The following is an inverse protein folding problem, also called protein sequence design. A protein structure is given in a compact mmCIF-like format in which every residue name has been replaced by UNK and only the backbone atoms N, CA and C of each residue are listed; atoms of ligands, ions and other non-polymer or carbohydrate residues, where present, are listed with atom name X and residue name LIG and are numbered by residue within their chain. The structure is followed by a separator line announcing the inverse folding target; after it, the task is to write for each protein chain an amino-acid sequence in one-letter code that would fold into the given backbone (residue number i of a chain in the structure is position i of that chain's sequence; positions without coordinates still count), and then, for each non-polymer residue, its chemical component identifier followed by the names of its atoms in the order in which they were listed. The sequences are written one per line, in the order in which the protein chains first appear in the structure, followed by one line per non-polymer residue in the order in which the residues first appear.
data_IF_425577385637
#
_entry.id   IF_425577385637
#
_cell.length_a   1.000
_cell.length_b   1.000
_cell.length_c   1.000
_cell.angle_alpha   90.00
_cell.angle_beta   90.00
_cell.angle_gamma   90.00
#
_symmetry.space_group_name_H-M   'P 1'
#
loop_
_entity.id
_entity.type
_entity.pdbx_description
1 polymer ?
#
# COMPACT_ATOMS: atom_id res chain seq x y z
N UNK A 1 33.43 26.30 67.54
CA UNK A 1 32.02 25.93 67.57
C UNK A 1 31.70 25.44 65.93
N UNK A 2 30.64 27.00 65.59
CA UNK A 2 30.18 26.96 64.20
C UNK A 2 31.25 26.62 63.49
N UNK A 3 32.47 26.42 63.17
CA UNK A 3 33.78 26.36 62.03
C UNK A 3 33.86 24.58 62.29
N UNK A 4 33.59 24.07 62.90
CA UNK A 4 33.83 22.29 63.22
C UNK A 4 32.52 22.08 62.98
N UNK A 5 31.53 23.05 62.96
CA UNK A 5 30.31 22.10 62.60
C UNK A 5 30.18 22.07 60.26
N UNK A 6 30.48 23.28 60.10
CA UNK A 6 30.79 23.41 58.70
C UNK A 6 31.44 22.87 58.09
N UNK A 7 32.77 22.21 59.34
CA UNK A 7 33.72 21.29 58.38
C UNK A 7 33.26 19.88 58.06
N UNK A 8 32.20 19.27 59.80
CA UNK A 8 31.26 18.25 58.87
C UNK A 8 30.59 18.34 58.48
N UNK A 9 29.87 19.22 57.86
CA UNK A 9 29.14 18.79 56.71
C UNK A 9 29.49 18.91 55.42
N UNK A 10 30.67 19.50 55.39
CA UNK A 10 31.33 19.38 54.21
C UNK A 10 32.07 17.92 53.84
N UNK A 11 32.30 17.37 54.96
CA UNK A 11 32.93 16.11 54.93
C UNK A 11 31.51 15.07 54.81
N UNK A 12 30.52 15.02 54.78
CA UNK A 12 29.35 14.08 54.82
C UNK A 12 29.01 14.09 53.57
N UNK A 13 28.98 15.35 52.16
CA UNK A 13 28.90 15.40 51.14
C UNK A 13 29.65 14.98 49.99
N UNK A 14 31.02 14.39 50.20
CA UNK A 14 32.39 14.35 49.83
C UNK A 14 31.76 12.31 49.29
N UNK A 15 30.95 11.89 49.66
CA UNK A 15 30.01 10.15 49.34
C UNK A 15 29.25 10.11 48.44
N UNK A 16 28.70 10.93 47.72
CA UNK A 16 27.82 10.85 46.54
C UNK A 16 28.05 11.20 45.38
N UNK A 17 28.25 9.72 44.14
CA UNK A 17 28.82 10.79 42.74
C UNK A 17 27.74 10.60 41.79
N UNK A 18 27.72 11.63 41.14
CA UNK A 18 26.28 11.96 40.23
C UNK A 18 27.31 11.19 39.01
N UNK A 19 26.26 10.17 38.38
CA UNK A 19 26.29 10.00 37.34
C UNK A 19 25.34 10.83 36.04
N UNK A 20 26.81 10.97 35.47
CA UNK A 20 27.01 12.22 33.99
C UNK A 20 25.70 11.46 32.84
N UNK A 21 25.33 10.06 33.44
CA UNK A 21 25.14 9.55 31.94
C UNK A 21 23.28 9.01 32.12
N UNK A 22 23.33 9.17 33.43
CA UNK A 22 21.84 8.80 34.07
C UNK A 22 20.94 9.52 34.62
N UNK A 23 21.86 10.62 34.96
CA UNK A 23 21.05 11.39 36.38
C UNK A 23 20.60 10.96 37.59
N UNK A 24 21.69 10.43 37.91
CA UNK A 24 21.14 9.33 39.30
C UNK A 24 22.24 9.09 40.23
N UNK A 25 21.55 9.55 41.52
CA UNK A 25 22.51 9.91 42.84
C UNK A 25 23.18 8.45 42.87
N UNK A 26 24.39 8.17 43.00
CA UNK A 26 24.85 5.88 43.49
C UNK A 26 25.24 6.54 44.77
N UNK A 27 24.83 5.76 45.48
CA UNK A 27 25.36 5.56 46.39
C UNK A 27 26.94 4.63 46.54
N UNK A 28 28.01 4.67 47.16
CA UNK A 28 29.18 4.01 46.92
C UNK A 28 29.28 2.94 47.49
N UNK A 29 28.26 2.59 48.02
CA UNK A 29 28.53 1.25 49.11
C UNK A 29 27.57 -0.21 48.63
N UNK A 30 26.98 0.25 47.51
CA UNK A 30 26.43 -1.22 46.98
C UNK A 30 27.89 -1.90 46.33
N UNK A 31 27.81 -3.01 47.21
CA UNK A 31 28.70 -4.22 46.99
C UNK A 31 28.62 -4.83 45.87
N UNK A 32 29.18 -5.02 45.14
CA UNK A 32 28.97 -5.53 43.63
C UNK A 32 28.88 -7.27 43.83
N UNK A 33 27.81 -7.09 44.32
CA UNK A 33 26.93 -8.54 43.96
C UNK A 33 26.98 -8.67 42.51
N UNK A 34 28.19 -9.36 41.59
CA UNK A 34 28.13 -10.15 40.93
C UNK A 34 26.70 -10.99 40.51
N UNK A 35 25.64 -10.22 40.18
CA UNK A 35 24.26 -10.60 39.89
C UNK A 35 24.55 -12.27 38.43
N UNK A 36 24.77 -13.24 38.80
CA UNK A 36 24.85 -14.04 37.98
C UNK A 36 23.75 -14.23 37.38
N UNK A 37 24.51 -13.76 35.75
CA UNK A 37 23.22 -13.86 34.56
C UNK A 37 22.92 -15.26 34.54
N UNK A 38 21.86 -15.19 35.05
CA UNK A 38 20.58 -16.44 35.16
C UNK A 38 20.37 -17.29 33.95
N UNK A 39 20.86 -16.29 33.08
CA UNK A 39 20.64 -17.07 31.81
C UNK A 39 21.58 -17.24 30.57
N UNK A 40 23.09 -17.20 31.67
CA UNK A 40 24.13 -17.36 30.91
C UNK A 40 24.41 -19.28 30.86
N UNK A 41 23.48 -19.50 29.12
CA UNK A 41 23.71 -20.75 28.85
C UNK A 41 22.27 -20.48 27.88
N UNK A 42 21.74 -19.62 28.24
CA UNK A 42 20.21 -20.30 27.44
C UNK A 42 20.58 -19.70 25.85
N UNK A 43 21.21 -20.01 25.23
CA UNK A 43 21.05 -19.82 23.71
C UNK A 43 19.74 -19.17 23.38
N UNK A 44 19.39 -18.06 22.83
CA UNK A 44 18.56 -17.47 22.44
C UNK A 44 17.90 -17.63 21.23
N UNK A 45 16.94 -18.92 21.15
CA UNK A 45 16.84 -20.06 20.34
C UNK A 45 16.46 -19.24 18.57
N UNK A 46 15.83 -17.65 18.84
CA UNK A 46 15.49 -16.93 17.75
C UNK A 46 15.25 -15.86 17.89
N UNK A 47 15.63 -14.87 17.54
CA UNK A 47 14.54 -13.53 17.34
C UNK A 47 13.37 -13.87 16.35
N UNK A 48 12.38 -13.06 16.70
CA UNK A 48 11.49 -13.41 15.62
C UNK A 48 11.68 -12.64 14.33
N UNK A 49 12.56 -11.89 14.43
CA UNK A 49 13.25 -10.87 13.24
C UNK A 49 13.78 -12.05 12.00
N UNK A 50 14.49 -12.76 12.49
CA UNK A 50 15.79 -13.95 11.81
C UNK A 50 14.81 -14.83 11.07
N UNK A 51 13.46 -15.53 11.74
CA UNK A 51 12.38 -16.11 11.42
C UNK A 51 11.85 -15.66 9.83
N UNK A 52 11.75 -14.03 9.89
CA UNK A 52 11.19 -13.66 8.70
C UNK A 52 11.79 -13.19 7.66
N UNK A 53 13.30 -13.57 7.65
CA UNK A 53 14.39 -13.25 7.06
C UNK A 53 14.95 -14.25 6.59
N UNK A 54 14.37 -15.74 6.39
CA UNK A 54 15.13 -16.98 6.45
C UNK A 54 14.54 -17.36 4.72
N UNK A 55 15.15 -18.11 4.08
CA UNK A 55 14.75 -18.73 3.24
C UNK A 55 13.74 -20.59 3.82
N UNK A 56 12.62 -20.47 3.75
CA UNK A 56 12.25 -21.63 3.90
C UNK A 56 11.50 -22.30 2.44
N UNK A 57 11.58 -23.47 2.93
CA UNK A 57 11.29 -24.36 1.54
C UNK A 57 9.94 -24.82 1.71
N UNK A 58 8.62 -24.80 0.78
CA UNK A 58 7.50 -25.12 1.02
C UNK A 58 7.40 -26.70 1.37
N UNK A 59 6.63 -27.34 2.40
CA UNK A 59 6.49 -28.57 2.62
C UNK A 59 5.97 -29.47 1.61
N UNK A 60 6.30 -30.40 1.55
CA UNK A 60 6.10 -30.91 0.68
C UNK A 60 4.86 -31.56 0.30
N UNK A 61 4.22 -31.35 0.90
CA UNK A 61 2.23 -31.87 1.32
C UNK A 61 1.72 -30.05 0.99
N UNK A 62 1.89 -29.28 1.68
CA UNK A 62 1.49 -28.08 0.75
C UNK A 62 0.68 -27.51 -0.40
N UNK A 63 -0.64 -27.52 -0.03
CA UNK A 63 -1.27 -27.35 -0.67
C UNK A 63 -2.02 -25.94 -0.52
N UNK A 64 -1.90 -24.99 -1.80
CA UNK A 64 -2.35 -23.98 -1.64
C UNK A 64 -3.41 -23.30 -2.32
N UNK A 65 -5.24 -23.32 -2.29
CA UNK A 65 -5.89 -23.57 -3.03
C UNK A 65 -6.24 -21.59 -3.28
N UNK A 66 -5.87 -21.13 -4.53
CA UNK A 66 -6.36 -19.72 -4.43
C UNK A 66 -7.84 -19.52 -4.62
N UNK A 67 -8.04 -17.84 -4.54
CA UNK A 67 -9.48 -17.68 -4.92
C UNK A 67 -9.75 -18.28 -6.16
N UNK A 68 -11.42 -18.40 -6.50
CA UNK A 68 -11.39 -18.99 -7.95
C UNK A 68 -10.88 -17.83 -8.74
N UNK A 69 -10.81 -18.17 -10.37
CA UNK A 69 -9.99 -17.50 -11.35
C UNK A 69 -11.79 -16.56 -11.86
N UNK A 70 -11.45 -15.31 -12.17
CA UNK A 70 -12.28 -14.20 -12.42
C UNK A 70 -12.22 -13.47 -13.23
N UNK A 71 -12.62 -13.33 -14.42
CA UNK A 71 -12.41 -12.32 -15.93
C UNK A 71 -13.18 -11.25 -14.92
N UNK A 72 -12.24 -10.52 -15.03
CA UNK A 72 -12.83 -9.55 -14.78
C UNK A 72 -12.78 -8.07 -15.91
N UNK A 73 -13.77 -7.44 -16.14
CA UNK A 73 -14.28 -6.93 -17.14
C UNK A 73 -13.73 -5.45 -17.39
N UNK A 74 -13.32 -4.51 -15.82
CA UNK A 74 -13.53 -3.46 -15.21
C UNK A 74 -12.48 -3.52 -14.83
N UNK A 75 -11.91 -2.48 -14.52
CA UNK A 75 -10.75 -1.51 -13.38
C UNK A 75 -11.55 -0.03 -13.24
N UNK A 76 -12.02 0.05 -11.77
CA UNK A 76 -12.67 1.43 -12.10
C UNK A 76 -12.18 2.60 -11.34
N UNK A 77 -11.34 1.90 -10.31
CA UNK A 77 -10.77 1.90 -8.69
C UNK A 77 -8.80 2.26 -9.42
N UNK A 78 -8.04 2.65 -8.83
CA UNK A 78 -6.84 3.20 -8.75
C UNK A 78 -6.14 1.71 -7.96
N UNK A 79 -7.08 1.12 -6.93
CA UNK A 79 -7.14 -0.38 -6.31
C UNK A 79 -7.29 -1.53 -6.21
N UNK A 80 -8.20 -1.26 -7.89
CA UNK A 80 -8.94 -2.35 -8.42
C UNK A 80 -10.63 -2.12 -7.84
N UNK A 81 -10.78 -2.35 -6.65
CA UNK A 81 -12.42 -2.49 -6.01
C UNK A 81 -12.32 -2.07 -4.76
N UNK A 82 -13.16 -1.95 -4.08
CA UNK A 82 -13.49 -1.17 -2.79
C UNK A 82 -12.86 -1.83 -1.82
N UNK A 83 -12.12 -2.85 -1.50
CA UNK A 83 -12.05 -3.77 -0.47
C UNK A 83 -9.94 -3.53 -0.80
N UNK A 84 -9.66 -2.74 -1.75
CA UNK A 84 -8.02 -2.51 -2.40
C UNK A 84 -7.05 -4.23 -2.40
N UNK A 85 -8.20 -5.26 -2.25
CA UNK A 85 -7.21 -6.61 -2.68
C UNK A 85 -7.67 -6.63 -4.21
N UNK A 86 -6.45 -7.23 -4.82
CA UNK A 86 -6.80 -8.03 -6.09
C UNK A 86 -7.14 -9.35 -6.03
N UNK A 87 -7.64 -9.82 -7.12
CA UNK A 87 -8.53 -11.13 -7.45
C UNK A 87 -7.28 -11.90 -8.31
N UNK A 88 -7.70 -13.06 -8.04
CA UNK A 88 -7.21 -14.18 -9.44
C UNK A 88 -7.95 -14.09 -10.47
N UNK A 89 -6.59 -12.84 -11.40
CA UNK A 89 -7.18 -12.57 -12.42
C UNK A 89 -7.58 -13.92 -13.72
N UNK A 90 -8.02 -13.99 -14.82
CA UNK A 90 -8.11 -14.70 -16.25
C UNK A 90 -7.14 -13.92 -16.92
N UNK A 91 -6.23 -14.88 -17.70
CA UNK A 91 -4.94 -14.28 -18.64
C UNK A 91 -4.81 -15.72 -19.26
N UNK A 92 -4.78 -15.32 -21.03
CA UNK A 92 -4.51 -16.00 -22.20
C UNK A 92 -3.57 -16.99 -22.20
N UNK A 93 -2.28 -15.90 -21.23
CA UNK A 93 -1.22 -16.32 -21.41
C UNK A 93 0.17 -16.79 -22.44
N UNK A 94 -0.26 -16.13 -23.68
CA UNK A 94 0.64 -16.21 -24.91
C UNK A 94 1.36 -15.01 -24.75
N UNK A 95 1.76 -14.14 -23.81
CA UNK A 95 2.57 -13.29 -23.78
C UNK A 95 3.06 -12.71 -25.27
N UNK A 96 2.17 -12.37 -26.27
CA UNK A 96 2.08 -11.61 -27.31
C UNK A 96 1.20 -10.40 -27.24
N UNK A 97 1.91 -9.30 -27.78
CA UNK A 97 1.19 -7.67 -27.97
C UNK A 97 0.67 -7.93 -28.93
N UNK A 98 -0.80 -7.87 -28.59
CA UNK A 98 -1.68 -7.29 -29.77
C UNK A 98 -2.46 -6.27 -29.89
N UNK A 99 -2.18 -5.24 -28.85
CA UNK A 99 -1.79 -3.87 -29.49
C UNK A 99 -1.68 -2.88 -28.92
N UNK A 100 -1.22 -1.63 -29.92
CA UNK A 100 -0.46 -0.20 -29.13
C UNK A 100 -1.07 0.66 -29.99
N UNK A 101 -1.26 1.88 -28.88
CA UNK A 101 -2.04 2.80 -29.45
C UNK A 101 -0.79 3.46 -29.74
N UNK A 102 -0.99 4.89 -30.48
CA UNK A 102 -0.26 6.12 -30.75
C UNK A 102 -0.43 6.42 -29.10
N UNK A 103 1.03 7.35 -29.02
CA UNK A 103 1.27 8.35 -27.66
C UNK A 103 -0.11 8.70 -27.06
N UNK A 104 -0.44 8.60 -25.95
CA UNK A 104 -1.51 9.25 -25.53
C UNK A 104 -1.46 10.61 -24.60
N UNK A 105 -0.14 10.52 -24.32
CA UNK A 105 0.16 12.03 -23.20
C UNK A 105 1.43 12.58 -23.97
N UNK A 106 1.78 13.97 -23.75
CA UNK A 106 3.18 14.73 -23.97
C UNK A 106 4.04 14.46 -22.64
N UNK A 107 2.72 14.57 -21.77
CA UNK A 107 3.34 14.64 -20.19
C UNK A 107 3.74 13.66 -19.25
N UNK A 108 4.53 13.31 -18.33
CA UNK A 108 4.02 12.30 -17.53
C UNK A 108 2.95 11.72 -17.40
N UNK A 109 2.93 10.80 -17.34
CA UNK A 109 1.55 9.98 -16.79
C UNK A 109 1.82 9.44 -15.54
N UNK A 110 0.87 9.83 -14.67
CA UNK A 110 0.33 8.47 -13.82
C UNK A 110 0.58 7.15 -13.68
N UNK A 111 1.29 6.48 -12.84
CA UNK A 111 1.46 5.04 -12.93
C UNK A 111 0.49 3.89 -13.06
N UNK A 112 -0.68 5.08 -12.56
CA UNK A 112 -2.21 3.82 -12.36
C UNK A 112 -3.09 4.24 -13.45
N UNK A 113 -3.80 3.44 -14.29
CA UNK A 113 -5.03 3.37 -15.57
C UNK A 113 -5.97 2.93 -14.77
N UNK A 114 -7.15 3.48 -15.57
CA UNK A 114 -8.44 2.98 -15.35
C UNK A 114 -8.72 2.27 -16.58
N UNK A 115 -10.15 1.03 -16.82
CA UNK A 115 -10.48 0.59 -18.05
C UNK A 115 -12.15 0.96 -17.24
N UNK A 116 -13.04 1.24 -17.95
CA UNK A 116 -14.55 1.17 -17.80
C UNK A 116 -15.21 0.20 -18.47
N UNK A 117 -14.30 -0.81 -19.58
CA UNK A 117 -14.80 -1.63 -19.95
C UNK A 117 -14.76 -1.37 -21.91
N UNK A 118 -14.28 -0.49 -22.16
CA UNK A 118 -14.48 0.07 -23.44
C UNK A 118 -13.56 0.86 -23.72
N UNK A 119 -12.98 2.09 -22.71
CA UNK A 119 -12.19 2.87 -22.48
C UNK A 119 -11.30 3.43 -21.44
N UNK A 120 -9.84 3.29 -21.89
CA UNK A 120 -9.03 3.87 -21.07
C UNK A 120 -9.19 5.67 -20.80
N UNK A 121 -8.44 5.20 -19.08
CA UNK A 121 -8.95 6.56 -18.27
C UNK A 121 -7.53 6.99 -17.66
N UNK A 122 -6.38 7.61 -18.25
CA UNK A 122 -5.19 8.36 -17.76
C UNK A 122 -5.24 9.61 -17.25
N UNK A 123 -4.43 10.08 -16.24
CA UNK A 123 -4.19 11.12 -15.99
C UNK A 123 -2.41 11.45 -16.01
N UNK A 124 -2.54 12.73 -16.03
CA UNK A 124 -0.69 12.88 -16.07
C UNK A 124 -0.46 14.51 -15.48
N UNK A 125 1.02 14.88 -14.92
CA UNK A 125 1.56 15.63 -13.91
C UNK A 125 1.01 17.47 -14.60
N UNK A 126 -0.11 17.57 -16.16
CA UNK A 126 -0.36 18.73 -16.11
C UNK A 126 -1.60 18.81 -15.89
N UNK A 127 -2.82 17.30 -15.04
CA UNK A 127 -4.20 17.54 -15.03
C UNK A 127 -4.59 17.59 -15.96
N UNK A 128 -4.71 16.61 -17.17
CA UNK A 128 -5.55 16.28 -17.82
C UNK A 128 -5.74 14.85 -17.48
N UNK A 129 -7.13 15.06 -17.51
CA UNK A 129 -7.88 13.91 -17.55
C UNK A 129 -7.71 13.17 -18.93
N UNK A 130 -7.45 12.27 -19.71
CA UNK A 130 -7.50 11.55 -21.18
C UNK A 130 -8.15 10.04 -20.98
N UNK A 131 -9.36 10.01 -21.96
CA UNK A 131 -10.51 8.75 -22.19
C UNK A 131 -9.55 8.58 -23.84
N UNK A 132 -9.63 7.42 -23.57
CA UNK A 132 -9.28 6.35 -24.92
C UNK A 132 -9.75 5.31 -25.40
N UNK A 133 -11.09 5.49 -26.38
CA UNK A 133 -11.32 5.10 -26.52
C UNK A 133 -10.85 3.57 -27.58
N UNK A 134 -11.03 1.86 -26.99
CA UNK A 134 -10.17 0.78 -27.64
C UNK A 134 -11.20 0.39 -28.96
N UNK A 135 -12.41 0.86 -28.90
CA UNK A 135 -13.04 0.86 -30.49
C UNK A 135 -12.54 1.67 -31.80
N UNK A 136 -12.64 2.87 -30.86
CA UNK A 136 -12.60 3.84 -31.90
C UNK A 136 -10.90 3.99 -32.49
N UNK A 137 -10.07 3.76 -31.52
CA UNK A 137 -8.68 3.61 -31.11
C UNK A 137 -7.97 5.16 -31.63
N UNK A 138 -8.59 6.18 -30.88
CA UNK A 138 -8.69 7.22 -30.74
C UNK A 138 -8.74 7.96 -29.09
N UNK A 139 -8.31 9.41 -28.38
CA UNK A 139 -8.49 9.92 -28.13
C UNK A 139 -10.08 10.35 -28.29
N UNK A 140 -10.85 10.29 -27.65
CA UNK A 140 -12.30 10.40 -27.14
C UNK A 140 -12.67 11.83 -26.17
N UNK A 141 -11.79 11.79 -25.42
CA UNK A 141 -11.72 12.72 -24.45
C UNK A 141 -10.96 13.43 -23.83
N UNK A 142 -10.29 14.53 -23.83
CA UNK A 142 -9.56 15.22 -23.12
C UNK A 142 -9.58 16.89 -22.39
N UNK A 143 -9.37 16.60 -21.01
CA UNK A 143 -9.91 17.79 -20.44
C UNK A 143 -8.83 18.06 -19.61
N UNK A 144 -8.61 19.48 -19.19
CA UNK A 144 -7.77 20.01 -18.24
C UNK A 144 -8.47 20.68 -17.57
N UNK A 145 -9.00 20.56 -16.26
CA UNK A 145 -9.81 21.56 -15.49
C UNK A 145 -9.16 23.00 -14.89
N UNK A 146 -7.32 22.82 -15.47
CA UNK A 146 -6.85 23.80 -14.40
C UNK A 146 -6.89 25.17 -15.45
N UNK A 147 -6.88 26.34 -14.68
CA UNK A 147 -6.48 27.55 -15.38
C UNK A 147 -4.96 28.26 -15.44
N UNK A 148 -4.96 29.06 -16.14
CA UNK A 148 -3.24 29.32 -16.55
C UNK A 148 -2.30 29.38 -15.18
N UNK A 149 -2.92 29.86 -14.12
CA UNK A 149 -2.09 30.59 -12.94
C UNK A 149 -1.35 28.89 -12.19
N UNK A 150 -2.51 28.17 -12.57
CA UNK A 150 -1.99 26.57 -12.16
C UNK A 150 -0.75 25.71 -13.07
N UNK A 151 -0.56 26.57 -13.88
CA UNK A 151 0.44 26.38 -15.35
C UNK A 151 1.41 25.45 -14.85
N UNK A 152 2.04 26.42 -13.72
CA UNK A 152 3.43 25.59 -13.34
C UNK A 152 3.48 24.56 -12.44
N UNK A 153 2.62 23.98 -11.51
CA UNK A 153 2.14 23.70 -10.71
C UNK A 153 2.07 22.01 -11.28
N UNK A 154 2.97 20.60 -10.87
CA UNK A 154 2.96 19.44 -10.75
C UNK A 154 1.08 18.93 -10.29
N UNK A 155 0.69 18.52 -10.65
CA UNK A 155 -0.94 17.75 -10.38
C UNK A 155 -1.08 16.16 -10.15
N UNK A 156 -1.60 16.37 -8.92
CA UNK A 156 -1.91 14.69 -8.60
C UNK A 156 -2.91 14.42 -8.71
N UNK A 157 -3.65 13.36 -9.59
CA UNK A 157 -4.84 13.21 -9.85
C UNK A 157 -5.57 12.15 -9.00
N UNK A 158 -6.16 11.90 -8.19
CA UNK A 158 -7.00 10.53 -7.72
C UNK A 158 -7.98 10.42 -8.34
N UNK A 159 -8.51 9.25 -9.42
CA UNK A 159 -9.69 9.52 -9.93
C UNK A 159 -10.04 7.68 -9.40
N UNK A 160 -11.66 8.46 -9.21
CA UNK A 160 -12.18 6.96 -9.82
C UNK A 160 -13.75 7.02 -10.73
N UNK A 161 -14.08 6.00 -11.21
CA UNK A 161 -15.09 6.01 -12.54
C UNK A 161 -16.33 5.44 -11.74
N UNK A 162 -17.65 6.06 -12.08
CA UNK A 162 -18.84 4.64 -11.84
C UNK A 162 -19.49 5.74 -13.22
N UNK A 163 -20.18 4.34 -13.62
CA UNK A 163 -20.68 4.36 -15.56
C UNK A 163 -19.74 5.65 -16.21
N UNK A 164 -20.15 6.94 -16.56
CA UNK A 164 -19.70 7.69 -17.51
C UNK A 164 -18.83 9.23 -16.92
N UNK A 165 -18.64 8.77 -15.62
CA UNK A 165 -18.90 10.10 -14.47
C UNK A 165 -17.08 9.38 -14.23
N UNK A 166 -16.59 10.61 -14.26
CA UNK A 166 -14.96 10.85 -13.48
C UNK A 166 -14.97 11.56 -12.45
N UNK A 167 -15.23 10.73 -11.36
CA UNK A 167 -14.64 11.36 -9.96
C UNK A 167 -13.26 11.98 -9.56
N UNK A 168 -12.89 13.14 -9.23
CA UNK A 168 -11.23 13.05 -9.39
C UNK A 168 -11.41 14.01 -7.76
N UNK A 169 -10.11 14.00 -7.20
CA UNK A 169 -9.63 14.65 -5.68
C UNK A 169 -7.80 14.76 -6.19
N UNK A 170 -7.83 16.23 -6.07
CA UNK A 170 -6.11 16.38 -6.02
C UNK A 170 -5.18 17.14 -4.82
N UNK A 171 -4.42 17.67 -5.28
CA UNK A 171 -3.10 18.05 -4.82
C UNK A 171 -3.20 19.73 -4.45
N UNK A 172 -3.96 20.18 -5.16
CA UNK A 172 -4.49 21.51 -5.03
C UNK A 172 -5.77 21.97 -4.34
N UNK A 173 -6.37 20.77 -3.77
CA UNK A 173 -7.56 20.85 -2.73
C UNK A 173 -9.04 20.40 -3.64
N UNK A 174 -8.65 20.21 -4.99
CA UNK A 174 -10.29 20.49 -5.84
C UNK A 174 -10.62 19.04 -5.29
N UNK A 175 -12.02 19.24 -5.37
CA UNK A 175 -12.80 18.09 -5.73
C UNK A 175 -14.27 17.82 -6.81
N UNK A 176 -13.97 17.20 -8.48
CA UNK A 176 -14.87 17.67 -8.90
C UNK A 176 -15.03 16.25 -10.06
N UNK A 177 -16.35 16.56 -10.23
CA UNK A 177 -17.35 15.24 -11.47
C UNK A 177 -17.15 15.77 -13.07
N UNK A 178 -16.24 14.76 -13.92
CA UNK A 178 -16.65 14.95 -15.18
C UNK A 178 -17.18 13.96 -16.09
N UNK A 179 -18.40 14.19 -16.59
CA UNK A 179 -18.75 13.18 -17.45
C UNK A 179 -17.78 13.09 -19.02
N UNK A 180 -17.64 12.14 -19.32
CA UNK A 180 -16.62 12.29 -20.19
C UNK A 180 -17.45 11.48 -21.90
N UNK A 181 -18.74 11.29 -21.66
CA UNK A 181 -19.37 10.74 -22.39
C UNK A 181 -19.85 12.33 -23.27
N UNK A 182 -20.61 12.89 -22.19
CA UNK A 182 -21.54 13.87 -22.36
C UNK A 182 -20.51 15.28 -22.35
N UNK A 183 -19.61 14.99 -22.67
CA UNK A 183 -17.98 16.12 -22.77
C UNK A 183 -17.83 17.14 -21.63
N UNK A 184 -18.93 17.10 -20.42
CA UNK A 184 -19.48 17.96 -19.42
C UNK A 184 -19.13 18.08 -18.38
N UNK A 185 -18.37 19.26 -17.40
CA UNK A 185 -17.93 19.52 -16.07
C UNK A 185 -19.62 19.57 -15.07
N UNK A 186 -19.73 18.22 -14.47
CA UNK A 186 -21.21 18.17 -13.61
C UNK A 186 -20.73 19.40 -12.28
N UNK A 187 -19.43 19.27 -11.76
CA UNK A 187 -19.34 20.23 -10.76
C UNK A 187 -18.05 20.56 -10.74
N UNK A 188 -17.67 21.15 -9.46
CA UNK A 188 -16.46 21.68 -9.18
C UNK A 188 -16.70 22.62 -7.49
N UNK A 189 -15.80 21.72 -6.71
CA UNK A 189 -15.29 22.23 -5.53
C UNK A 189 -14.15 22.52 -4.85
N UNK A 190 -13.76 23.46 -4.70
CA UNK A 190 -12.20 23.95 -3.93
C UNK A 190 -12.32 23.73 -2.40
N UNK A 191 -11.39 22.86 -1.59
CA UNK A 191 -11.51 23.03 -0.39
C UNK A 191 -10.45 22.95 0.60
N UNK A 192 -9.44 23.74 -0.60
CA UNK A 192 -8.48 24.77 -0.19
C UNK A 192 -7.25 23.53 0.68
N UNK A 193 -7.61 22.74 1.01
CA UNK A 193 -6.43 21.76 1.58
C UNK A 193 -5.86 20.45 0.63
N UNK A 194 -5.12 20.25 -0.08
CA UNK A 194 -4.67 19.23 -0.80
C UNK A 194 -5.22 17.90 -0.07
N UNK A 195 -6.18 16.87 -1.27
CA UNK A 195 -6.16 15.98 -0.98
C UNK A 195 -5.08 14.62 -0.69
N UNK A 196 -5.15 13.96 -0.18
CA UNK A 196 -3.47 12.77 -0.13
C UNK A 196 -4.30 11.95 0.55
N UNK A 197 -5.22 11.13 -0.70
CA UNK A 197 -5.75 9.80 -0.24
C UNK A 197 -6.52 9.12 -1.68
N UNK A 198 -6.99 7.75 -2.14
CA UNK A 198 -7.09 7.21 -2.84
C UNK A 198 -8.74 8.06 -2.78
N UNK A 199 -9.49 7.55 -3.91
CA UNK A 199 -11.00 8.23 -3.48
C UNK A 199 -11.71 6.54 -3.76
N UNK A 200 -12.59 6.80 -2.82
CA UNK A 200 -13.65 5.88 -2.90
C UNK A 200 -15.18 6.27 -3.23
N UNK A 201 -16.14 5.88 -3.50
CA UNK A 201 -17.70 5.65 -3.61
C UNK A 201 -18.18 4.86 -2.39
N UNK A 202 -18.77 5.38 -1.50
CA UNK A 202 -19.19 4.79 -0.54
C UNK A 202 -20.59 4.87 -0.33
N UNK A 203 -22.06 4.13 -1.00
CA UNK A 203 -23.27 4.65 -1.27
C UNK A 203 -23.25 5.72 -2.70
N UNK A 204 -23.89 7.01 -1.87
CA UNK A 204 -23.91 8.32 -2.78
C UNK A 204 -23.34 9.09 -2.50
N UNK A 205 -21.62 9.17 -1.87
CA UNK A 205 -21.28 9.31 -1.68
C UNK A 205 -19.67 9.48 -1.77
N UNK A 206 -18.78 10.35 -1.77
CA UNK A 206 -17.36 10.43 -2.56
C UNK A 206 -16.28 10.48 -1.25
N UNK A 207 -15.73 9.64 -0.88
CA UNK A 207 -14.88 9.81 -0.08
C UNK A 207 -13.70 9.30 -0.15
N UNK A 208 -12.79 10.68 0.59
CA UNK A 208 -11.50 10.92 -0.03
C UNK A 208 -11.05 11.88 1.75
N UNK A 209 -9.95 11.63 1.88
CA UNK A 209 -8.69 12.58 2.76
C UNK A 209 -7.91 13.71 2.36
N UNK A 210 -7.74 14.55 3.16
CA UNK A 210 -7.01 15.35 2.88
C UNK A 210 -5.61 15.25 3.69
N UNK A 211 -4.39 16.56 3.49
CA UNK A 211 -3.70 16.54 4.03
C UNK A 211 -3.31 16.57 5.95
N UNK A 212 -4.46 17.19 6.31
CA UNK A 212 -4.61 17.14 7.30
C UNK A 212 -5.21 16.00 8.15
N UNK A 213 -5.04 15.01 7.55
CA UNK A 213 -5.81 13.56 7.63
C UNK A 213 -7.16 13.15 7.92
N UNK A 214 -7.98 15.11 7.84
CA UNK A 214 -9.93 14.81 7.69
C UNK A 214 -10.10 14.25 6.45
N UNK A 215 -10.90 13.38 7.00
CA UNK A 215 -12.07 12.53 5.97
C UNK A 215 -13.52 13.47 5.61
N UNK A 216 -13.35 13.61 4.25
CA UNK A 216 -14.47 14.13 3.49
C UNK A 216 -15.25 13.18 3.53
N UNK A 217 -16.94 13.19 3.66
CA UNK A 217 -18.13 13.04 2.83
C UNK A 217 -18.66 13.85 1.93
N UNK A 218 -18.64 13.52 0.81
CA UNK A 218 -18.84 14.50 -0.54
C UNK A 218 -20.13 13.89 -0.78
N UNK A 219 -21.43 14.86 -1.61
CA UNK A 219 -22.09 14.22 -2.03
C UNK A 219 -21.73 14.37 -3.67
N UNK A 220 -22.22 13.25 -4.14
CA UNK A 220 -21.78 12.39 -5.33
C UNK A 220 -22.56 13.35 -6.97
N UNK A 221 -23.25 14.01 -6.17
CA UNK A 221 -24.07 14.52 -7.67
C UNK A 221 -23.87 16.16 -7.54
N UNK A 222 -23.23 16.44 -6.04
CA UNK A 222 -23.38 18.32 -6.24
C UNK A 222 -21.94 18.49 -6.06
N UNK A 223 -20.83 17.58 -5.02
CA UNK A 223 -19.71 17.88 -4.56
C UNK A 223 -20.19 18.49 -3.47
N UNK A 224 -21.24 18.89 -2.83
CA UNK A 224 -21.34 19.88 -1.79
C UNK A 224 -20.56 18.39 -0.42
N UNK A 225 -20.08 19.60 0.60
CA UNK A 225 -19.48 18.37 2.34
C UNK A 225 -20.98 18.18 2.92
N UNK A 226 -20.73 16.82 2.38
CA UNK A 226 -21.79 16.17 3.45
C UNK A 226 -21.47 15.88 5.14
N UNK A 227 -20.02 15.92 5.11
CA UNK A 227 -19.64 15.60 6.51
C UNK A 227 -18.37 15.90 6.37
N UNK A 228 -17.39 15.79 7.47
CA UNK A 228 -16.11 16.04 7.43
C UNK A 228 -16.36 15.04 8.83
N UNK A 229 -14.85 13.68 9.20
CA UNK A 229 -14.52 13.56 10.21
C UNK A 229 -12.70 14.27 10.54
N UNK A 230 -12.25 14.97 10.85
CA UNK A 230 -10.78 15.07 11.67
C UNK A 230 -10.21 13.74 12.02
N UNK A 231 -9.04 13.76 11.75
CA UNK A 231 -8.21 12.89 12.84
C UNK A 231 -6.79 13.51 13.00
N UNK A 232 -6.25 12.34 13.63
CA UNK A 232 -4.63 13.26 14.15
C UNK A 232 -4.13 13.80 12.86
N UNK A 233 -3.93 14.98 13.31
CA UNK A 233 -2.35 15.62 12.23
C UNK A 233 -1.00 15.05 12.44
N UNK A 234 -0.24 15.11 11.38
CA UNK A 234 1.08 14.85 11.10
C UNK A 234 1.68 16.46 10.78
N UNK A 235 2.61 16.88 11.23
CA UNK A 235 3.26 18.00 11.15
C UNK A 235 3.75 17.81 9.81
N UNK A 236 4.73 16.67 9.73
CA UNK A 236 5.67 16.00 9.04
C UNK A 236 5.00 15.40 7.87
N UNK A 237 5.08 16.12 6.87
CA UNK A 237 4.18 14.75 5.36
C UNK A 237 5.56 13.91 4.71
N UNK A 238 5.03 12.69 5.17
CA UNK A 238 6.24 12.00 4.37
C UNK A 238 5.68 11.16 2.89
N UNK A 239 5.77 10.51 1.98
CA UNK A 239 5.31 9.99 0.80
C UNK A 239 4.07 9.16 0.79
N UNK A 240 3.84 8.44 2.06
CA UNK A 240 2.73 8.01 2.71
C UNK A 240 1.63 8.93 2.23
N UNK A 241 0.16 8.23 1.88
CA UNK A 241 -0.96 8.23 1.70
C UNK A 241 -1.92 7.82 2.49
N UNK A 242 -3.18 8.56 2.88
CA UNK A 242 -4.24 8.31 3.10
C UNK A 242 -5.05 7.09 2.71
N UNK A 243 -4.97 5.62 3.22
CA UNK A 243 -5.48 4.64 2.63
C UNK A 243 -7.47 4.54 2.94
N UNK A 244 -8.26 4.56 1.73
CA UNK A 244 -9.78 4.05 2.37
C UNK A 244 -9.70 2.60 1.50
N UNK A 245 -10.47 1.49 2.32
CA UNK A 245 -11.61 0.35 1.67
C UNK A 245 -12.95 0.77 2.27
N UNK A 246 -13.79 0.20 1.36
CA UNK A 246 -15.00 -0.34 2.03
C UNK A 246 -15.02 -1.38 1.68
N UNK A 247 -16.07 -2.02 2.60
CA UNK A 247 -16.95 -3.10 2.72
C UNK A 247 -18.31 -3.02 3.09
N UNK A 248 -18.84 -3.64 2.13
CA UNK A 248 -20.85 -3.52 2.61
C UNK A 248 -21.12 -2.00 2.86
N UNK A 249 -21.08 -1.60 4.03
CA UNK A 249 -21.99 -0.90 5.32
C UNK A 249 -21.01 0.12 5.87
N UNK A 250 -19.35 -0.70 5.70
CA UNK A 250 -18.11 -0.22 6.71
C UNK A 250 -17.06 0.72 5.59
N UNK A 251 -16.93 1.66 6.24
CA UNK A 251 -15.53 2.26 5.72
C UNK A 251 -14.49 1.84 6.69
N UNK A 252 -13.33 1.51 5.89
CA UNK A 252 -11.99 1.76 6.77
C UNK A 252 -10.98 2.77 6.16
N UNK A 253 -10.64 3.53 7.06
CA UNK A 253 -9.40 4.46 6.90
C UNK A 253 -8.53 4.40 7.83
N UNK A 254 -7.38 4.59 6.67
CA UNK A 254 -6.05 4.57 7.57
C UNK A 254 -5.11 5.72 7.52
N UNK A 255 -5.13 6.56 8.07
CA UNK A 255 -4.35 7.83 7.82
C UNK A 255 -2.80 8.03 7.91
N UNK A 256 -2.26 8.90 7.78
CA UNK A 256 -0.66 8.97 8.11
C UNK A 256 -0.06 9.11 9.37
N UNK A 257 -0.73 9.49 10.44
CA UNK A 257 -0.58 9.03 11.90
C UNK A 257 -0.15 7.77 11.94
N UNK A 258 -0.78 6.89 11.77
CA UNK A 258 -0.96 5.29 11.69
C UNK A 258 -2.19 4.79 12.06
N UNK A 259 -3.33 5.42 12.43
CA UNK A 259 -4.59 5.01 13.03
C UNK A 259 -5.77 4.49 12.03
N UNK A 260 -6.21 3.46 12.46
CA UNK A 260 -7.27 2.80 11.89
C UNK A 260 -8.56 3.55 12.70
N UNK A 261 -9.58 3.76 11.23
CA UNK A 261 -10.90 4.20 11.98
C UNK A 261 -11.72 3.08 10.93
N UNK A 262 -13.02 2.54 11.89
CA UNK A 262 -14.05 1.77 11.31
C UNK A 262 -15.27 2.89 11.30
N UNK A 263 -16.27 3.12 10.09
CA UNK A 263 -16.75 4.09 9.96
C UNK A 263 -17.52 3.28 9.36
N UNK A 264 -19.04 3.31 10.09
CA UNK A 264 -20.40 2.82 9.34
C UNK A 264 -21.12 4.04 8.45
N UNK A 265 -22.30 3.77 7.83
CA UNK A 265 -22.34 4.76 6.31
C UNK A 265 -23.25 5.85 6.82
N UNK A 266 -23.54 5.88 8.12
CA UNK A 266 -23.90 7.47 8.82
C UNK A 266 -22.44 7.91 8.97
N UNK A 267 -21.50 7.41 9.02
CA UNK A 267 -20.32 8.76 9.34
C UNK A 267 -20.05 8.39 11.13
N UNK A 268 -20.25 7.28 11.27
CA UNK A 268 -20.08 6.88 12.95
C UNK A 268 -18.73 6.02 13.08
N UNK A 269 -17.87 6.42 14.10
CA UNK A 269 -17.29 5.86 14.12
C UNK A 269 -17.26 4.22 15.15
N UNK A 270 -16.97 2.95 14.34
CA UNK A 270 -17.49 2.12 15.41
C UNK A 270 -16.39 1.60 16.09
N UNK A 271 -15.21 1.68 15.98
CA UNK A 271 -13.99 1.75 16.58
C UNK A 271 -12.73 2.24 15.77
N UNK A 272 -11.55 2.85 16.84
CA UNK A 272 -10.53 3.01 16.26
C UNK A 272 -9.58 2.47 16.82
N UNK A 273 -8.02 2.33 16.26
CA UNK A 273 -7.21 2.01 17.07
C UNK A 273 -5.63 2.80 16.37
N UNK A 274 -4.53 3.37 16.98
CA UNK A 274 -3.59 3.48 16.48
C UNK A 274 -2.45 2.50 16.66
N UNK A 275 -1.35 2.12 15.60
CA UNK A 275 -0.93 1.08 15.30
C UNK A 275 0.59 1.75 15.88
N UNK A 276 0.92 2.53 15.59
CA UNK A 276 1.90 3.36 16.27
C UNK A 276 1.86 3.25 17.98
N UNK A 277 0.72 3.67 18.58
CA UNK A 277 1.22 3.64 19.90
C UNK A 277 1.61 2.11 20.87
N UNK A 278 2.30 1.26 20.50
CA UNK A 278 3.04 0.09 20.56
C UNK A 278 4.58 0.14 20.27
N UNK A 279 4.54 0.99 19.46
CA UNK A 279 6.31 1.26 19.10
C UNK A 279 6.87 2.06 20.11
N UNK A 280 7.92 1.37 20.81
CA UNK A 280 8.80 2.38 21.52
C UNK A 280 9.17 3.47 20.79
N UNK A 281 8.96 4.78 21.26
CA UNK A 281 8.57 5.83 20.67
C UNK A 281 10.37 6.43 19.95
N UNK A 282 10.44 5.74 18.68
CA UNK A 282 10.69 6.56 17.85
C UNK A 282 10.50 7.81 17.30
N UNK A 283 10.73 8.98 18.31
CA UNK A 283 9.46 9.92 17.31
C UNK A 283 9.85 10.82 15.85
N UNK A 284 10.96 10.02 15.32
CA UNK A 284 11.34 10.35 13.91
C UNK A 284 10.95 9.24 13.06
N UNK A 285 10.43 8.69 13.46
CA UNK A 285 9.95 7.73 12.44
C UNK A 285 8.67 7.74 11.80
N UNK A 286 9.03 8.33 11.02
CA UNK A 286 7.32 8.92 9.99
C UNK A 286 6.80 7.41 9.85
N UNK A 287 4.64 7.30 9.71
CA UNK A 287 4.28 6.68 9.55
C UNK A 287 4.44 5.92 7.78
N UNK A 288 4.25 4.85 7.42
CA UNK A 288 4.90 4.38 6.10
C UNK A 288 3.75 3.04 5.87
N UNK A 289 2.85 3.15 5.19
CA UNK A 289 2.52 1.87 4.53
C UNK A 289 2.20 1.81 3.67
N UNK A 290 1.80 0.42 2.79
CA UNK A 290 1.16 0.14 1.69
C UNK A 290 -0.49 0.19 1.78
N UNK A 291 -1.56 0.38 0.93
CA UNK A 291 -2.82 0.68 0.98
C UNK A 291 -3.80 -0.68 2.09
N UNK A 292 -4.09 -0.28 2.84
CA UNK A 292 -5.12 -1.26 3.85
C UNK A 292 -5.47 -2.02 2.65
N UNK A 293 -5.86 -3.33 3.16
CA UNK A 293 -6.41 -4.39 2.63
C UNK A 293 -7.43 -4.98 2.98
N UNK A 294 -8.63 -5.07 2.78
CA UNK A 294 -10.18 -6.06 3.60
C UNK A 294 -9.54 -7.28 2.36
N UNK A 295 -10.18 -8.51 3.57
CA UNK A 295 -10.37 -9.78 2.86
C UNK A 295 -11.25 -10.23 3.98
N UNK A 296 -12.70 -10.79 3.82
CA UNK A 296 -13.95 -11.57 4.76
C UNK A 296 -13.65 -10.06 5.55
N UNK A 297 -13.53 -10.94 6.73
CA UNK A 297 -13.28 -10.08 8.46
C UNK A 297 -11.90 -9.68 8.85
N UNK A 298 -11.18 -9.63 8.19
CA UNK A 298 -9.72 -8.90 8.42
C UNK A 298 -9.55 -8.01 7.79
N UNK A 299 -8.60 -7.00 7.92
CA UNK A 299 -7.79 -6.19 7.39
C UNK A 299 -6.13 -6.21 7.92
N UNK A 300 -5.62 -6.36 6.56
CA UNK A 300 -4.23 -6.16 6.35
C UNK A 300 -3.56 -4.98 6.19
N UNK A 301 -2.37 -4.89 6.73
CA UNK A 301 -1.24 -4.06 6.63
C UNK A 301 -0.63 -3.77 6.49
N UNK A 302 0.91 -3.58 6.04
CA UNK A 302 2.23 -3.94 5.70
C UNK A 302 2.59 -2.14 5.92
N UNK A 303 3.31 -2.20 6.67
CA UNK A 303 3.68 -0.97 7.04
C UNK A 303 5.67 -0.86 6.75
N UNK A 304 6.29 -0.03 7.56
CA UNK A 304 7.98 -0.33 6.73
C UNK A 304 8.23 -1.20 7.76
N UNK A 305 7.64 -1.45 9.56
CA UNK A 305 8.33 -2.06 10.24
C UNK A 305 7.94 -3.62 10.80
N UNK A 306 6.19 -3.82 10.26
CA UNK A 306 5.83 -5.09 10.85
C UNK A 306 4.59 -5.50 9.66
N UNK A 307 4.26 -6.44 9.34
CA UNK A 307 2.66 -6.60 8.80
C UNK A 307 1.84 -7.10 10.24
N UNK A 308 0.37 -6.49 9.59
CA UNK A 308 -0.40 -6.93 10.53
C UNK A 308 -1.94 -7.13 9.96
N UNK A 309 -2.38 -8.23 11.07
CA UNK A 309 -3.68 -8.61 10.63
C UNK A 309 -5.02 -8.39 11.76
N UNK A 310 -5.80 -7.28 11.14
CA UNK A 310 -6.58 -7.07 12.34
C UNK A 310 -7.94 -7.58 11.76
N UNK A 311 -8.78 -7.67 12.97
CA UNK A 311 -10.32 -8.35 13.06
C UNK A 311 -11.25 -7.42 12.25
N UNK A 312 -11.86 -7.05 11.47
CA UNK A 312 -12.51 -5.76 10.79
C UNK A 312 -13.90 -5.52 11.69
N UNK A 313 -14.42 -6.31 12.81
CA UNK A 313 -15.35 -5.93 13.40
C UNK A 313 -15.45 -4.91 14.36
N UNK A 314 -14.14 -5.86 15.48
CA UNK A 314 -13.79 -4.77 16.63
C UNK A 314 -12.72 -4.67 17.01
N UNK A 315 -11.54 -4.41 15.75
CA UNK A 315 -9.96 -3.79 15.46
C UNK A 315 -9.09 -4.63 16.40
N UNK A 316 -9.63 -5.98 16.96
CA UNK A 316 -9.03 -6.62 17.38
C UNK A 316 -7.14 -6.91 16.93
N UNK A 317 -5.99 -6.81 17.39
CA UNK A 317 -4.75 -7.32 16.37
C UNK A 317 -4.62 -8.72 16.52
N UNK A 318 -4.68 -9.57 15.49
CA UNK A 318 -4.51 -11.09 15.46
C UNK A 318 -3.44 -11.77 15.37
N UNK A 319 -2.43 -10.53 14.21
CA UNK A 319 -1.10 -10.93 13.95
C UNK A 319 -0.18 -9.68 14.10
N UNK A 320 0.86 -9.91 14.44
CA UNK A 320 1.76 -8.56 14.27
C UNK A 320 2.96 -9.63 14.28
N UNK A 321 3.81 -9.19 12.77
CA UNK A 321 4.87 -10.27 12.39
C UNK A 321 5.68 -8.98 11.69
N UNK A 322 7.51 -8.54 12.34
CA UNK A 322 8.30 -8.30 11.93
C UNK A 322 9.17 -8.62 10.80
N UNK A 323 8.12 -8.03 9.96
CA UNK A 323 7.56 -8.65 8.14
C UNK A 323 7.43 -7.32 7.30
N UNK A 324 8.09 -6.79 6.66
CA UNK A 324 7.67 -6.08 5.51
C UNK A 324 7.14 -6.50 3.98
N UNK A 325 6.83 -5.89 2.96
CA UNK A 325 6.38 -5.45 1.86
C UNK A 325 7.05 -4.75 1.13
N UNK A 326 7.59 -4.56 0.41
CA UNK A 326 7.99 -3.87 -0.48
C UNK A 326 6.96 -3.60 -1.96
N UNK A 327 5.75 -4.10 -2.03
CA UNK A 327 4.47 -4.50 -3.19
C UNK A 327 3.25 -4.47 -2.06
N UNK A 328 2.67 -4.11 -2.91
CA UNK A 328 0.94 -4.07 -2.25
C UNK A 328 0.87 -5.53 -2.04
N UNK A 329 0.42 -6.27 -0.60
CA UNK A 329 0.54 -7.42 -0.60
C UNK A 329 -0.99 -8.19 -1.52
N UNK A 330 -1.10 -9.86 -1.74
CA UNK A 330 -2.22 -10.20 -2.13
C UNK A 330 -2.94 -10.80 -1.41
N UNK A 331 -4.04 -10.79 -1.31
CA UNK A 331 -4.31 -11.99 -0.10
C UNK A 331 -5.71 -12.91 -1.09
N UNK A 332 -5.55 -14.69 -0.95
CA UNK A 332 -6.28 -15.09 -1.64
C UNK A 332 -6.49 -16.27 -0.92
N UNK A 333 -8.31 -16.58 -0.81
CA UNK A 333 -8.51 -17.23 0.38
C UNK A 333 -7.68 -17.36 2.03
N UNK A 334 -6.87 -18.12 2.10
CA UNK A 334 -6.66 -18.16 3.33
C UNK A 334 -4.69 -17.83 3.60
N UNK A 335 -4.36 -17.57 2.71
CA UNK A 335 -3.02 -17.18 1.94
C UNK A 335 -2.67 -16.04 1.90
N UNK A 336 -1.85 -14.96 2.17
CA UNK A 336 -1.38 -13.94 2.04
C UNK A 336 -0.02 -13.70 1.61
N UNK A 337 0.87 -13.09 0.31
CA UNK A 337 1.63 -13.00 -0.21
C UNK A 337 2.15 -11.81 -0.17
N UNK A 338 3.13 -12.07 0.01
CA UNK A 338 4.66 -10.62 0.19
C UNK A 338 5.37 -10.76 -0.43
N UNK A 339 6.53 -9.47 -0.69
CA UNK A 339 7.14 -9.46 -1.33
C UNK A 339 8.31 -9.04 -0.70
N UNK A 340 9.29 -8.92 0.16
CA UNK A 340 9.96 -8.72 1.38
C UNK A 340 11.26 -7.37 1.04
N UNK A 341 12.03 -6.59 1.79
CA UNK A 341 13.16 -5.67 1.06
C UNK A 341 14.58 -6.79 0.55
N UNK A 342 14.28 -7.76 1.12
CA UNK A 342 15.53 -8.93 0.40
C UNK A 342 15.49 -9.67 -0.84
N UNK A 343 13.97 -8.96 -1.46
CA UNK A 343 13.34 -10.04 -2.37
C UNK A 343 13.32 -11.12 -2.32
N UNK A 344 12.27 -11.44 -0.73
CA UNK A 344 11.69 -12.77 -0.57
C UNK A 344 10.68 -13.08 -0.86
N UNK A 345 9.78 -13.87 -1.70
CA UNK A 345 8.69 -14.16 -2.06
C UNK A 345 7.99 -14.78 -0.94
N UNK A 346 7.04 -14.56 -0.34
CA UNK A 346 6.65 -15.16 1.09
C UNK A 346 5.23 -15.15 1.07
N UNK A 347 4.70 -16.65 1.27
CA UNK A 347 3.31 -17.15 1.65
C UNK A 347 3.47 -16.83 3.25
N UNK A 348 2.06 -16.62 3.49
CA UNK A 348 1.43 -16.22 5.26
C UNK A 348 -0.05 -16.70 5.22
N UNK A 349 0.16 -18.05 6.15
CA UNK A 349 -1.41 -18.08 6.64
C UNK A 349 -1.71 -16.94 7.39
N UNK A 350 -2.95 -16.83 6.63
CA UNK A 350 -4.18 -15.32 7.36
C UNK A 350 -4.78 -15.89 8.39
N UNK A 351 -5.00 -17.05 9.08
CA UNK A 351 -5.28 -17.22 10.17
C UNK A 351 -4.84 -17.43 11.55
N UNK A 352 -3.41 -18.10 11.41
CA UNK A 352 -2.00 -18.24 11.97
C UNK A 352 -1.49 -17.18 11.89
N UNK A 353 -1.12 -16.78 11.12
CA UNK A 353 -0.04 -15.68 10.78
C UNK A 353 1.54 -16.68 10.42
N UNK A 354 1.60 -17.54 10.50
CA UNK A 354 2.68 -18.33 9.90
C UNK A 354 3.14 -18.68 8.96
N UNK A 355 4.19 -18.31 8.54
CA UNK A 355 5.25 -18.87 7.15
C UNK A 355 4.82 -20.11 6.80
N UNK A 356 4.29 -20.18 5.58
CA UNK A 356 4.04 -21.59 4.83
C UNK A 356 5.74 -21.81 3.64
N UNK A 357 5.58 -20.59 3.13
CA UNK A 357 7.48 -20.78 2.65
C UNK A 357 7.82 -19.44 2.25
N UNK A 358 9.07 -19.50 2.04
CA UNK A 358 10.08 -17.98 1.96
C UNK A 358 10.97 -18.51 1.28
N UNK A 359 11.09 -17.74 -0.09
CA UNK A 359 11.97 -18.03 -1.18
C UNK A 359 12.42 -17.09 -1.89
N UNK A 360 13.81 -16.71 -2.13
CA UNK A 360 14.42 -15.55 -2.74
C UNK A 360 14.35 -15.58 -4.13
N UNK A 361 13.84 -14.76 -4.63
CA UNK A 361 12.91 -14.18 -6.15
C UNK A 361 14.49 -14.76 -6.88
N UNK A 362 15.29 -13.77 -6.60
CA UNK A 362 16.66 -13.78 -7.14
C UNK A 362 17.82 -15.11 -7.11
N UNK A 363 17.81 -15.82 -6.34
CA UNK A 363 18.26 -17.56 -6.46
C UNK A 363 17.31 -18.29 -7.32
N UNK A 364 15.64 -18.07 -7.04
CA UNK A 364 15.00 -18.89 -7.92
C UNK A 364 14.83 -19.08 -9.12
N UNK A 365 15.03 -17.22 -9.82
CA UNK A 365 15.40 -17.09 -11.00
C UNK A 365 16.81 -17.79 -11.42
N UNK A 366 17.85 -17.47 -10.80
CA UNK A 366 19.11 -17.92 -11.13
C UNK A 366 19.39 -19.64 -11.26
N UNK A 367 18.77 -20.01 -10.70
CA UNK A 367 18.33 -21.68 -10.69
C UNK A 367 18.02 -22.15 -11.73
N UNK A 368 16.70 -21.45 -12.19
CA UNK A 368 15.67 -21.97 -13.21
C UNK A 368 16.51 -21.92 -14.31
N UNK A 369 17.39 -20.84 -14.81
CA UNK A 369 17.69 -20.20 -16.01
C UNK A 369 18.94 -20.70 -15.55
N UNK A 370 20.02 -21.17 -14.92
CA UNK A 370 20.99 -21.73 -15.03
C UNK A 370 22.28 -20.99 -15.14
N UNK A 371 22.09 -19.66 -14.39
CA UNK A 371 22.77 -18.41 -14.38
C UNK A 371 23.26 -18.41 -12.78
N UNK A 372 23.81 -17.11 -12.68
CA UNK A 372 24.35 -16.07 -11.66
C UNK A 372 23.18 -15.42 -11.27
N UNK A 373 23.21 -15.93 -9.80
CA UNK A 373 22.63 -14.71 -9.05
C UNK A 373 22.48 -13.17 -9.48
N UNK A 374 21.54 -12.52 -9.98
CA UNK A 374 21.41 -11.21 -10.12
C UNK A 374 20.45 -10.23 -9.23
N UNK A 375 20.54 -9.53 -8.67
CA UNK A 375 19.35 -8.71 -7.59
C UNK A 375 18.58 -7.93 -8.85
N UNK A 376 16.86 -8.15 -8.28
CA UNK A 376 16.03 -7.92 -8.91
C UNK A 376 15.74 -6.56 -8.61
N UNK A 377 14.34 -5.84 -9.23
CA UNK A 377 13.69 -4.55 -8.64
C UNK A 377 11.96 -5.00 -8.60
N UNK A 378 11.32 -5.51 -8.11
CA UNK A 378 9.91 -5.60 -8.32
C UNK A 378 9.39 -5.05 -8.36
N UNK A 379 8.35 -4.55 -9.05
CA UNK A 379 7.68 -3.60 -8.91
C UNK A 379 6.21 -3.89 -8.79
N UNK A 380 5.59 -5.31 -8.78
CA UNK A 380 4.42 -5.61 -8.64
C UNK A 380 4.39 -6.96 -8.62
N UNK A 381 3.38 -7.35 -7.67
CA UNK A 381 2.68 -8.61 -7.81
C UNK A 381 1.74 -8.56 -7.96
N UNK A 382 1.10 -10.17 -8.94
CA UNK A 382 -0.13 -10.17 -9.21
C UNK A 382 -0.63 -11.92 -9.07
N UNK A 383 -2.33 -12.07 -9.25
CA UNK A 383 -2.40 -13.48 -9.45
C UNK A 383 -3.10 -13.49 -10.23
N UNK A 384 -2.47 -14.37 -11.64
CA UNK A 384 -3.08 -14.72 -12.98
C UNK A 384 -3.64 -16.31 -13.20
N UNK A 385 -4.53 -16.80 -13.44
CA UNK A 385 -4.92 -17.82 -13.36
C UNK A 385 -4.22 -19.35 -12.42
N UNK A 386 -4.49 -18.74 -11.24
CA UNK A 386 -3.68 -19.81 -10.32
C UNK A 386 -2.88 -19.37 -9.80
N UNK A 387 -1.66 -18.69 -10.74
CA UNK A 387 -0.53 -18.37 -10.50
C UNK A 387 -0.34 -16.92 -10.17
N UNK A 388 1.26 -16.97 -9.09
CA UNK A 388 2.09 -15.71 -9.24
C UNK A 388 3.02 -15.05 -9.68
N UNK A 389 2.29 -14.24 -10.80
CA UNK A 389 2.90 -13.43 -11.13
C UNK A 389 3.73 -12.13 -10.88
N UNK A 390 5.23 -12.23 -10.66
CA UNK A 390 6.16 -11.20 -9.84
C UNK A 390 6.78 -10.43 -11.33
N UNK A 391 6.05 -9.09 -11.54
CA UNK A 391 6.44 -8.39 -12.92
C UNK A 391 7.49 -7.41 -12.15
N UNK A 392 8.88 -6.98 -13.10
CA UNK A 392 10.15 -6.67 -12.84
C UNK A 392 10.06 -5.10 -13.33
N UNK A 393 11.21 -4.42 -12.64
CA UNK A 393 10.65 -2.79 -13.32
C UNK A 393 11.79 -2.89 -14.78
N UNK A 394 12.01 -4.19 -15.18
CA UNK A 394 13.26 -4.37 -16.32
C UNK A 394 12.04 -4.86 -17.18
N UNK A 395 10.86 -5.08 -17.08
CA UNK A 395 9.46 -5.90 -17.48
C UNK A 395 9.67 -7.79 -18.14
N UNK A 396 10.53 -7.84 -17.00
CA UNK A 396 10.32 -9.31 -16.77
C UNK A 396 9.38 -10.32 -16.24
N UNK A 397 8.73 -11.11 -16.47
CA UNK A 397 7.99 -11.68 -15.57
C UNK A 397 8.53 -12.73 -15.18
N UNK A 398 8.33 -12.70 -13.42
CA UNK A 398 8.38 -14.78 -12.73
C UNK A 398 7.01 -15.41 -12.62
N UNK A 399 7.05 -16.50 -13.22
CA UNK A 399 5.80 -17.09 -12.19
C UNK A 399 5.92 -18.34 -11.74
N UNK A 400 5.39 -18.40 -10.73
CA UNK A 400 5.38 -18.91 -9.65
C UNK A 400 3.76 -19.70 -9.23
N UNK A 401 4.05 -21.10 -9.19
CA UNK A 401 2.78 -21.73 -8.32
C UNK A 401 2.58 -21.01 -6.96
N UNK A 402 1.41 -20.99 -6.34
CA UNK A 402 0.94 -20.90 -5.47
C UNK A 402 1.91 -21.38 -4.16
N UNK A 403 2.07 -22.85 -4.49
CA UNK A 403 3.08 -23.46 -3.33
C UNK A 403 4.65 -22.97 -3.43
N UNK A 404 4.77 -21.99 -4.19
CA UNK A 404 6.23 -21.30 -4.55
C UNK A 404 7.60 -22.13 -6.00
N UNK A 405 6.50 -22.97 -6.08
CA UNK A 405 7.40 -23.64 -7.66
C UNK A 405 7.69 -22.49 -8.44
N UNK A 406 8.89 -21.91 -8.64
CA UNK A 406 8.99 -21.20 -10.27
C UNK A 406 8.50 -22.10 -11.65
N UNK A 407 7.40 -21.59 -12.00
CA UNK A 407 7.23 -22.16 -13.48
C UNK A 407 7.89 -21.64 -14.67
N UNK A 408 8.34 -20.02 -14.97
CA UNK A 408 8.24 -19.48 -15.85
C UNK A 408 9.59 -17.84 -16.02
N UNK A 409 10.42 -17.77 -16.78
CA UNK A 409 10.81 -16.78 -16.77
C UNK A 409 11.05 -16.08 -18.28
N UNK A 410 10.02 -15.25 -17.90
CA UNK A 410 9.82 -14.60 -19.82
C UNK A 410 9.73 -12.84 -19.60
N UNK A 411 10.41 -12.13 -20.72
CA UNK A 411 10.09 -10.57 -21.15
C UNK A 411 8.60 -10.45 -21.65
N UNK A 412 8.48 -9.62 -21.21
CA UNK A 412 7.08 -8.71 -21.92
C UNK A 412 7.36 -8.49 -23.11
N UNK A 413 6.35 -7.88 -24.27
CA UNK A 413 6.52 -7.36 -25.50
C UNK A 413 7.14 -6.19 -25.65
N UNK A 414 6.37 -5.26 -24.54
CA UNK A 414 6.98 -4.23 -24.48
C UNK A 414 7.66 -3.50 -22.69
N UNK A 415 8.23 -2.61 -22.54
CA UNK A 415 8.73 -1.88 -21.33
C UNK A 415 7.70 -1.59 -20.77
N UNK A 416 7.42 -1.50 -19.36
CA UNK A 416 6.45 -1.64 -18.79
C UNK A 416 6.47 -0.22 -18.09
N UNK A 417 5.84 0.76 -18.58
CA UNK A 417 5.43 2.13 -17.79
C UNK A 417 4.91 2.35 -16.65
N UNK A 418 3.75 2.17 -16.64
CA UNK A 418 2.45 2.06 -15.60
C UNK A 418 2.58 0.60 -14.99
N UNK A 419 1.61 0.62 -13.81
CA UNK A 419 1.14 -0.58 -13.22
C UNK A 419 0.06 -1.16 -14.30
N UNK A 420 0.06 -2.65 -14.23
CA UNK A 420 -0.03 -3.06 -15.18
C UNK A 420 -2.06 -3.46 -14.63
N UNK A 421 -2.69 -3.51 -15.49
CA UNK A 421 -4.23 -4.07 -14.78
C UNK A 421 -4.63 -5.05 -15.98
N UNK A 422 -6.11 -6.13 -15.33
CA UNK A 422 -5.77 -7.76 -15.64
C UNK A 422 -7.29 -7.24 -16.13
N UNK A 423 -7.53 -7.44 -17.46
CA UNK A 423 -8.86 -6.75 -17.94
C UNK A 423 -8.93 -7.74 -19.41
N UNK A 424 -10.34 -8.54 -19.39
CA UNK A 424 -10.57 -9.69 -20.78
C UNK A 424 -9.48 -10.40 -21.25
N UNK A 425 -8.82 -11.12 -20.43
CA UNK A 425 -7.57 -11.98 -20.24
C UNK A 425 -6.26 -11.11 -20.66
N UNK A 426 -6.33 -9.98 -21.13
CA UNK A 426 -5.17 -9.26 -21.45
C UNK A 426 -4.27 -8.66 -20.00
N UNK A 427 -3.16 -8.18 -20.41
CA UNK A 427 -2.26 -7.53 -19.27
C UNK A 427 -2.28 -6.51 -20.02
N UNK A 428 -2.45 -5.34 -19.64
CA UNK A 428 -2.86 -4.01 -20.30
C UNK A 428 -2.38 -2.79 -19.35
N UNK A 429 -0.72 -2.74 -20.14
CA UNK A 429 -0.59 -0.99 -19.49
C UNK A 429 0.38 -0.13 -20.34
N UNK A 430 0.77 1.22 -19.54
CA UNK A 430 0.78 2.30 -20.78
C UNK A 430 2.80 1.53 -20.64
N UNK A 431 3.75 1.66 -21.59
CA UNK A 431 4.87 1.49 -21.41
C UNK A 431 5.54 2.81 -21.00
N UNK A 432 6.54 2.60 -21.29
CA UNK A 432 7.77 3.79 -20.51
C UNK A 432 7.58 5.37 -22.01
N UNK A 433 6.74 4.73 -23.30
CA UNK A 433 6.29 6.03 -24.17
C UNK A 433 5.46 6.15 -24.18
N UNK A 434 4.22 6.11 -23.29
CA UNK A 434 3.12 6.40 -22.75
C UNK A 434 2.00 5.88 -23.91
N UNK A 435 2.30 4.70 -24.79
CA UNK A 435 1.42 4.46 -25.42
C UNK A 435 0.84 3.02 -24.51
N UNK A 436 -0.57 2.82 -24.95
CA UNK A 436 -0.84 1.57 -24.43
C UNK A 436 -0.52 0.35 -24.83
N UNK A 437 -0.48 -0.47 -24.28
CA UNK A 437 -0.11 -2.10 -24.58
C UNK A 437 -1.04 -2.92 -24.04
N UNK A 438 -1.65 -4.06 -25.03
CA UNK A 438 -1.92 -5.70 -24.38
C UNK A 438 -1.44 -6.32 -24.96
N UNK A 439 -1.71 -7.41 -23.68
CA UNK A 439 -0.80 -8.52 -23.85
C UNK A 439 -1.57 -9.68 -23.68
N UNK A 440 -1.69 -11.09 -24.41
CA UNK A 440 -2.73 -11.56 -24.21
C UNK A 440 -1.86 -13.20 -23.62
#
# INVERSE_FOLDING_TARGET
MKVFLITIFVLILSHCSFDNKTGIWKNNNEIIEKKKDEYKGFKKLYTEEKLFNQIISPNKNLKILPEPIKLNKKWLDEFYQDTNNSDNFSYKNLNNKVFQSKKLSRHQTKDKILFDGENFLITDIRGNIIVYSVKYQKIIFKNNFYKNEFKGLKKNLNIIIEKNIVYTVDNLGYSYALNYVEQKLLWAKNYKIPFRSNIKIFKDKIVAANSDNTLFYLDKFSGNKIKSLPSEEVSIKNEFVNSIAVSKDTLYYLNTFGSIYSINNEGRINWFLNINQHSEIDTNNLFNSHPLILHKDKIIISTEKYFYIFNSFNGSRLVRAPITSIVKPIVSNKNIFIITKNNLLVCINIDTGSINYSLDISEEIANFLVTKKKNVIVKTLSMLNNNLYVLLDNSYYIRFSPNGKITEVKNLPAKLGSYPIFVNDFIMFLNKNKKLIFVN
#
